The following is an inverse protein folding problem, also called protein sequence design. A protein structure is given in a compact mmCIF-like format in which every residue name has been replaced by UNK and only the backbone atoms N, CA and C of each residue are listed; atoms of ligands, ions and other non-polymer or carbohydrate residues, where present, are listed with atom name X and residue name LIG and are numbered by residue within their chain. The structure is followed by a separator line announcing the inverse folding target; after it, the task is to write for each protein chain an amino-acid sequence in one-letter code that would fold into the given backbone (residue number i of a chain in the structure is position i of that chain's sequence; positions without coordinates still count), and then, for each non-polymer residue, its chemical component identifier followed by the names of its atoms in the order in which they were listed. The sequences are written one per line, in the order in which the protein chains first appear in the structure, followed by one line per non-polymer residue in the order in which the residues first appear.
data_IF_869704298310
#
_entry.id   IF_869704298310
#
_cell.length_a   1.000
_cell.length_b   1.000
_cell.length_c   1.000
_cell.angle_alpha   90.00
_cell.angle_beta   90.00
_cell.angle_gamma   90.00
#
_symmetry.space_group_name_H-M   'P 1'
#
loop_
_entity.id
_entity.type
_entity.pdbx_description
1 polymer ?
#
# COMPACT_ATOMS: atom_id res chain seq x y z
N UNK A 1 -9.57 16.33 -5.27
CA UNK A 1 -9.59 15.77 -5.79
C UNK A 1 -9.04 13.98 -4.94
N UNK A 2 -7.79 14.38 -4.31
CA UNK A 2 -6.64 13.11 -3.36
C UNK A 2 -7.54 13.35 -2.18
N UNK A 3 -7.71 14.12 -1.22
CA UNK A 3 -8.72 13.85 -0.13
C UNK A 3 -10.08 13.19 -0.10
N UNK A 4 -10.75 13.13 -1.05
CA UNK A 4 -11.96 12.69 -1.70
C UNK A 4 -11.78 11.49 -2.12
N UNK A 5 -10.61 10.53 -2.16
CA UNK A 5 -10.19 9.66 -2.93
C UNK A 5 -9.89 8.97 -1.12
N UNK A 6 -9.39 9.65 -0.67
CA UNK A 6 -8.92 8.89 0.83
C UNK A 6 -10.48 8.64 1.78
N UNK A 7 -11.13 9.45 1.54
CA UNK A 7 -12.78 9.24 2.49
C UNK A 7 -13.49 8.18 1.64
N UNK A 8 -13.01 8.27 0.01
CA UNK A 8 -13.91 6.62 -0.06
C UNK A 8 -13.21 5.92 -0.10
N UNK A 9 -11.76 5.29 -0.03
CA UNK A 9 -11.02 4.22 0.16
C UNK A 9 -11.06 3.87 1.92
N UNK A 10 -11.18 4.86 2.65
CA UNK A 10 -11.23 4.81 4.37
C UNK A 10 -12.79 4.18 4.09
N UNK A 11 -13.68 4.87 3.67
CA UNK A 11 -15.14 4.33 3.69
C UNK A 11 -15.88 2.97 3.18
N UNK A 12 -14.93 3.08 2.34
CA UNK A 12 -14.99 1.48 1.51
C UNK A 12 -14.41 0.39 2.48
N UNK A 13 -12.96 0.57 2.75
CA UNK A 13 -12.69 -0.44 3.81
C UNK A 13 -13.52 -0.53 5.03
N UNK A 14 -13.63 0.24 5.69
CA UNK A 14 -14.93 0.30 6.80
C UNK A 14 -15.95 -0.31 6.40
N UNK A 15 -16.72 -0.11 5.58
CA UNK A 15 -17.74 -0.32 5.18
C UNK A 15 -17.88 -2.22 5.08
N UNK A 16 -16.72 -3.23 4.11
CA UNK A 16 -16.41 -3.58 3.76
C UNK A 16 -15.06 -4.94 4.64
N UNK A 17 -15.33 -4.22 6.15
CA UNK A 17 -13.67 -4.50 7.02
C UNK A 17 -13.25 -6.21 7.43
N UNK A 18 -15.15 -6.44 7.41
CA UNK A 18 -14.97 -7.99 7.69
C UNK A 18 -14.33 -8.95 6.26
N UNK A 19 -15.18 -8.51 5.04
CA UNK A 19 -13.95 -8.96 3.70
C UNK A 19 -12.49 -8.84 3.81
N UNK A 20 -12.02 -7.63 4.10
CA UNK A 20 -10.80 -7.29 4.26
C UNK A 20 -9.93 -7.93 5.25
N UNK A 21 -10.30 -8.50 6.32
CA UNK A 21 -9.81 -9.04 7.45
C UNK A 21 -9.88 -10.18 7.00
N UNK A 22 -11.20 -10.81 6.63
CA UNK A 22 -11.02 -12.27 6.20
C UNK A 22 -10.46 -13.10 4.97
N UNK A 23 -9.82 -11.44 3.74
CA UNK A 23 -8.62 -11.55 2.92
C UNK A 23 -7.47 -11.68 3.24
N UNK A 24 -7.26 -11.07 4.53
CA UNK A 24 -5.61 -10.81 5.13
C UNK A 24 -5.37 -12.09 6.05
N UNK A 25 -6.24 -12.42 6.64
CA UNK A 25 -5.57 -13.65 7.35
C UNK A 25 -6.00 -14.78 6.47
N UNK A 26 -6.42 -14.66 5.48
CA UNK A 26 -5.91 -15.89 4.47
C UNK A 26 -4.78 -15.89 3.61
N UNK A 27 -4.60 -14.59 3.51
CA UNK A 27 -3.44 -14.51 2.94
C UNK A 27 -1.81 -15.10 3.69
N UNK A 28 -2.14 -14.48 5.19
CA UNK A 28 -1.58 -14.59 5.85
C UNK A 28 -1.00 -16.35 6.33
N UNK A 29 -2.23 -16.49 6.39
CA UNK A 29 -2.11 -18.37 6.75
C UNK A 29 -1.74 -19.04 5.29
N UNK A 30 -2.05 -18.44 4.08
CA UNK A 30 -1.55 -19.45 3.23
C UNK A 30 -0.02 -18.83 3.09
N UNK A 31 0.75 -17.85 2.99
CA UNK A 31 2.09 -17.61 3.22
C UNK A 31 2.62 -18.33 3.66
N UNK A 32 2.33 -18.42 5.39
CA UNK A 32 3.11 -19.09 6.39
C UNK A 32 2.62 -20.62 6.25
N UNK A 33 1.83 -20.97 5.49
CA UNK A 33 2.09 -22.58 4.96
C UNK A 33 2.64 -22.82 4.07
N UNK A 34 2.81 -21.88 2.79
CA UNK A 34 3.92 -22.20 1.55
C UNK A 34 5.23 -22.19 1.93
N UNK A 35 5.83 -21.65 3.20
CA UNK A 35 6.89 -20.61 3.86
C UNK A 35 7.59 -22.16 4.27
N UNK A 36 6.52 -23.22 4.38
CA UNK A 36 6.88 -24.78 5.21
C UNK A 36 7.61 -25.80 4.50
N UNK A 37 7.51 -24.96 3.38
CA UNK A 37 8.00 -26.49 2.22
C UNK A 37 9.45 -26.53 2.40
N UNK A 38 10.32 -27.49 1.73
CA UNK A 38 11.56 -27.97 1.84
C UNK A 38 12.20 -27.67 0.64
N UNK A 39 11.33 -27.63 -0.83
CA UNK A 39 11.18 -27.13 -2.21
C UNK A 39 11.97 -26.12 -2.26
N UNK A 40 13.10 -26.14 -2.64
CA UNK A 40 14.18 -24.89 -3.23
C UNK A 40 13.74 -23.94 -4.32
N UNK A 41 12.96 -24.70 -5.46
CA UNK A 41 12.75 -23.94 -6.54
C UNK A 41 11.66 -23.09 -5.95
N UNK A 42 10.60 -23.68 -4.76
CA UNK A 42 9.23 -22.66 -4.16
C UNK A 42 9.87 -21.66 -3.10
N UNK A 43 10.80 -22.00 -2.75
CA UNK A 43 11.85 -21.10 -1.68
C UNK A 43 12.95 -20.03 -2.17
N UNK A 44 13.19 -20.19 -3.48
CA UNK A 44 13.79 -19.42 -4.26
C UNK A 44 12.78 -18.62 -4.83
N UNK A 45 11.90 -18.84 -5.13
CA UNK A 45 10.46 -18.10 -5.55
C UNK A 45 9.73 -16.91 -4.51
N UNK A 46 9.39 -17.79 -3.88
CA UNK A 46 8.96 -16.54 -2.25
C UNK A 46 9.77 -16.25 -1.63
N UNK A 47 11.03 -15.97 -1.82
CA UNK A 47 12.19 -15.06 -1.29
C UNK A 47 12.62 -14.11 -2.69
N UNK A 48 12.19 -13.93 -3.55
CA UNK A 48 12.09 -13.08 -5.10
C UNK A 48 10.78 -12.16 -4.80
N UNK A 49 10.25 -13.36 -4.66
CA UNK A 49 8.64 -12.06 -4.28
C UNK A 49 8.58 -11.18 -3.11
N UNK A 50 9.10 -12.39 -1.60
CA UNK A 50 9.40 -11.30 -0.27
C UNK A 50 9.97 -9.63 -0.85
N UNK A 51 11.02 -10.14 -1.71
CA UNK A 51 12.16 -9.05 -2.18
C UNK A 51 11.67 -7.99 -3.24
N UNK A 52 10.63 -8.37 -4.13
CA UNK A 52 9.50 -7.66 -4.64
C UNK A 52 8.61 -6.54 -3.75
N UNK A 53 8.31 -7.68 -3.16
CA UNK A 53 6.88 -6.88 -2.25
C UNK A 53 7.87 -5.87 -1.18
N UNK A 54 9.10 -5.93 -0.48
CA UNK A 54 9.44 -4.98 0.21
C UNK A 54 10.00 -4.02 -0.80
N UNK A 55 10.55 -4.14 -2.27
CA UNK A 55 11.06 -2.92 -2.92
C UNK A 55 9.55 -2.32 -3.21
N UNK A 56 8.55 -2.45 -3.65
CA UNK A 56 7.87 -2.13 -4.13
C UNK A 56 7.08 -1.13 -3.16
N UNK A 57 6.68 -1.72 -2.24
CA UNK A 57 6.19 -1.01 -0.72
C UNK A 57 7.44 0.57 -0.42
N UNK A 58 8.26 -0.34 -0.25
CA UNK A 58 9.51 1.20 0.45
C UNK A 58 9.46 1.68 -1.04
N UNK A 59 9.43 2.04 -2.13
CA UNK A 59 9.51 2.47 -3.47
C UNK A 59 8.28 4.04 -3.21
N UNK A 60 7.13 3.08 -2.58
CA UNK A 60 5.80 4.21 -3.12
C UNK A 60 5.56 4.49 -1.80
N UNK A 61 6.26 4.18 -0.13
CA UNK A 61 5.91 4.70 1.02
C UNK A 61 7.20 6.21 0.39
N UNK A 62 8.01 5.71 0.11
CA UNK A 62 9.15 7.11 -0.58
C UNK A 62 8.63 8.05 -1.15
N UNK A 63 8.09 8.03 -2.50
CA UNK A 63 6.76 8.54 -3.17
C UNK A 63 5.95 9.18 -2.42
N UNK A 64 5.15 8.46 -1.86
CA UNK A 64 4.13 9.36 -1.15
C UNK A 64 4.57 9.64 0.44
N UNK A 65 5.43 9.94 1.21
CA UNK A 65 6.34 10.73 2.06
C UNK A 65 6.81 11.89 1.49
N UNK A 66 7.23 11.94 0.55
CA UNK A 66 8.65 13.21 -0.59
C UNK A 66 7.06 14.11 -0.96
N UNK A 67 5.93 13.79 -1.18
CA UNK A 67 4.86 14.07 -1.75
C UNK A 67 4.17 14.63 -0.62
N UNK A 68 3.95 14.40 0.56
CA UNK A 68 3.57 15.41 1.64
C UNK A 68 4.83 16.19 2.49
N UNK A 69 5.89 15.74 2.41
CA UNK A 69 7.09 16.73 2.59
C UNK A 69 6.86 18.01 1.53
N UNK A 70 6.74 17.60 0.41
CA UNK A 70 6.78 18.53 -0.61
C UNK A 70 5.20 19.92 -0.24
N UNK A 71 4.49 19.54 -0.11
CA UNK A 71 3.07 19.83 0.27
C UNK A 71 3.16 20.93 1.17
N UNK A 72 3.79 20.61 2.30
CA UNK A 72 4.38 20.79 3.52
C UNK A 72 5.23 22.53 3.45
N UNK A 73 5.93 22.15 2.78
CA UNK A 73 7.37 22.70 2.54
C UNK A 73 7.07 23.98 1.35
N UNK A 74 6.20 23.55 0.22
CA UNK A 74 5.88 24.70 -0.86
C UNK A 74 5.96 25.62 -0.10
N UNK A 75 4.73 26.05 0.63
CA UNK A 75 4.43 27.17 1.45
C UNK A 75 5.40 28.34 2.30
N UNK A 76 6.17 27.33 2.90
CA UNK A 76 8.26 28.02 3.51
C UNK A 76 8.79 28.11 2.19
N UNK A 77 9.07 27.41 1.81
CA UNK A 77 9.88 28.02 0.23
C UNK A 77 9.71 28.95 -0.02
N UNK A 78 8.37 28.82 -0.56
CA UNK A 78 7.67 30.10 -1.65
C UNK A 78 8.18 31.10 -0.19
N UNK A 79 7.57 31.41 0.76
CA UNK A 79 7.39 32.83 1.49
C UNK A 79 8.93 33.07 2.23
N UNK A 80 10.17 32.29 2.08
CA UNK A 80 11.56 32.54 1.95
C UNK A 80 12.64 32.77 0.31
N UNK A 81 12.22 32.55 -0.64
CA UNK A 81 12.83 32.64 -1.71
C UNK A 81 12.28 33.43 -2.40
N UNK A 82 11.07 34.46 -1.74
CA UNK A 82 9.91 35.27 -2.59
C UNK A 82 10.10 36.18 -2.16
N UNK A 83 10.98 37.28 -2.19
CA UNK A 83 10.79 38.62 -1.61
C UNK A 83 9.66 39.84 -1.96
N UNK A 84 9.32 39.80 -3.64
CA UNK A 84 7.96 40.32 -3.83
C UNK A 84 6.93 39.84 -2.99
N UNK A 85 6.43 38.21 -2.93
CA UNK A 85 5.57 37.64 -2.07
C UNK A 85 5.24 37.98 -0.61
N UNK A 86 6.41 38.36 -0.28
CA UNK A 86 6.60 38.37 1.46
C UNK A 86 6.48 39.84 1.36
N UNK A 87 7.06 40.92 0.44
CA UNK A 87 6.47 42.25 0.38
C UNK A 87 4.56 42.38 0.55
N UNK A 88 4.44 41.75 -1.14
CA UNK A 88 2.59 41.47 -0.42
C UNK A 88 2.46 41.01 0.69
N UNK A 89 2.13 40.43 1.05
CA UNK A 89 2.00 39.33 2.37
C UNK A 89 2.09 40.58 3.28
N UNK A 90 3.12 41.27 3.57
CA UNK A 90 3.20 42.18 4.68
C UNK A 90 2.57 43.40 4.35
N UNK A 91 2.11 44.06 3.31
CA UNK A 91 1.31 45.09 2.47
C UNK A 91 0.02 44.88 2.51
N UNK A 92 -0.39 43.55 3.33
CA UNK A 92 -1.78 43.07 2.59
C UNK A 92 -2.47 42.79 1.58
N UNK A 93 -1.87 43.20 0.22
CA UNK A 93 -2.07 43.16 -0.92
C UNK A 93 -2.44 41.29 -1.50
N UNK A 94 -1.66 40.04 -0.55
CA UNK A 94 -1.24 38.81 -1.07
C UNK A 94 -1.76 38.12 0.40
N UNK A 95 -2.58 37.10 0.49
CA UNK A 95 -2.36 36.11 1.76
C UNK A 95 -1.17 35.26 2.01
N UNK A 96 -1.17 34.92 3.21
CA UNK A 96 -0.20 33.68 2.79
C UNK A 96 -0.37 32.39 2.86
N UNK A 97 0.07 31.45 2.01
CA UNK A 97 0.12 30.35 1.11
C UNK A 97 -0.51 29.36 2.26
N UNK A 98 -1.44 28.50 1.68
CA UNK A 98 -1.82 27.46 2.65
C UNK A 98 -1.26 26.21 2.53
N UNK A 99 -1.10 25.39 3.57
CA UNK A 99 -0.59 24.04 3.24
C UNK A 99 -1.48 23.15 2.06
N UNK A 100 -2.77 23.87 2.69
CA UNK A 100 -4.29 23.23 2.19
C UNK A 100 -5.24 24.49 1.94
N UNK A 101 -6.14 24.31 1.06
CA UNK A 101 -7.11 25.26 0.86
C UNK A 101 -8.45 25.07 1.30
N UNK A 102 -8.58 25.48 3.16
CA UNK A 102 -9.35 25.10 3.96
C UNK A 102 -10.03 26.20 4.60
N UNK A 103 -11.34 26.22 5.56
CA UNK A 103 -11.96 27.32 6.47
C UNK A 103 -11.81 26.59 7.50
N UNK A 104 -10.84 27.38 7.89
CA UNK A 104 -11.17 27.47 9.29
C UNK A 104 -11.59 29.02 10.73
N UNK A 105 -12.14 28.45 11.79
CA UNK A 105 -12.48 29.52 12.05
C UNK A 105 -11.94 30.67 13.08
N UNK A 106 -11.26 30.60 12.77
CA UNK A 106 -10.01 31.74 13.01
C UNK A 106 -9.11 32.57 11.99
N UNK A 107 -8.63 33.77 11.84
CA UNK A 107 -8.05 34.82 11.49
C UNK A 107 -7.09 33.98 10.81
N UNK A 108 -6.62 33.62 9.87
CA UNK A 108 -5.74 33.05 9.04
C UNK A 108 -4.85 34.00 7.90
N UNK A 109 -5.23 35.11 8.29
CA UNK A 109 -4.48 36.29 7.55
C UNK A 109 -3.37 37.49 8.45
N UNK A 110 -3.77 36.66 10.28
CA UNK A 110 -2.57 37.44 10.70
C UNK A 110 -1.41 35.93 11.18
N UNK A 111 -0.45 36.11 11.19
CA UNK A 111 1.18 35.19 11.26
C UNK A 111 0.42 33.75 12.40
N UNK A 112 -0.05 34.65 13.89
CA UNK A 112 -0.57 33.15 14.52
C UNK A 112 -1.10 32.78 14.34
N UNK A 113 -2.16 32.98 13.49
CA UNK A 113 -3.18 31.74 12.94
C UNK A 113 -3.02 31.22 11.88
N UNK A 114 -2.05 31.71 11.02
CA UNK A 114 -1.40 30.84 10.13
C UNK A 114 -0.92 29.81 10.21
N UNK A 115 0.11 30.03 11.34
CA UNK A 115 1.16 29.42 12.06
C UNK A 115 0.05 28.04 12.71
N UNK A 116 -0.95 28.11 13.39
CA UNK A 116 -2.07 26.89 13.41
C UNK A 116 -2.61 26.39 12.20
N UNK A 117 -2.80 27.59 11.47
CA UNK A 117 -3.68 26.82 10.60
C UNK A 117 -2.92 26.00 9.61
N UNK A 118 -1.26 26.22 9.53
CA UNK A 118 -0.58 25.80 8.93
C UNK A 118 -0.18 23.99 9.94
N UNK A 119 0.28 24.25 10.89
CA UNK A 119 0.11 22.76 11.50
C UNK A 119 -0.63 21.89 11.76
N UNK A 120 -1.87 22.69 11.59
CA UNK A 120 -3.52 21.38 11.63
C UNK A 120 -3.24 21.10 10.31
N UNK A 121 -3.42 21.78 9.21
CA UNK A 121 -3.32 21.44 7.69
C UNK A 121 -2.14 20.16 7.24
N UNK A 122 -0.83 20.44 8.17
CA UNK A 122 0.48 19.60 8.41
C UNK A 122 -0.11 18.35 9.26
N UNK A 123 -1.15 18.30 9.89
CA UNK A 123 -1.21 17.15 10.71
C UNK A 123 -1.83 16.53 9.85
N UNK A 124 -3.29 17.10 9.27
CA UNK A 124 -4.15 16.23 8.33
C UNK A 124 -4.06 15.71 7.12
N UNK A 125 -2.99 16.11 6.38
CA UNK A 125 -2.16 15.66 5.20
C UNK A 125 -1.08 14.69 5.51
N UNK A 126 -0.69 14.79 6.47
CA UNK A 126 0.33 13.48 7.17
C UNK A 126 -1.06 12.28 7.45
N UNK A 127 -1.60 12.51 8.54
CA UNK A 127 -2.55 11.17 8.62
C UNK A 127 -3.47 10.78 7.11
N UNK A 128 -4.16 11.67 6.35
CA UNK A 128 -4.83 11.32 5.13
C UNK A 128 -4.11 10.74 4.26
N UNK A 129 -2.20 11.40 4.13
CA UNK A 129 -1.18 10.26 3.51
C UNK A 129 -0.65 9.28 3.95
N UNK A 130 -0.88 8.83 5.07
CA UNK A 130 -0.51 8.16 5.69
C UNK A 130 -2.00 6.63 5.70
N UNK A 131 -3.39 6.70 5.96
CA UNK A 131 -4.24 5.82 5.49
C UNK A 131 -3.97 5.86 3.90
N UNK A 132 -4.15 6.60 2.78
CA UNK A 132 -4.14 6.27 1.69
C UNK A 132 -2.76 5.14 1.52
N UNK A 133 -1.97 5.38 2.01
CA UNK A 133 -0.51 4.85 1.89
C UNK A 133 -0.68 3.50 2.28
N UNK A 134 -1.51 3.37 3.42
CA UNK A 134 -1.61 1.89 3.92
C UNK A 134 -2.23 0.76 2.90
N UNK A 135 -3.84 1.71 2.90
CA UNK A 135 -4.66 0.98 2.21
C UNK A 135 -3.92 0.31 0.84
N UNK A 136 -3.23 1.04 0.03
CA UNK A 136 -2.65 1.10 -1.34
C UNK A 136 -1.66 -0.17 -1.17
N UNK A 137 -0.80 -0.01 -0.30
CA UNK A 137 0.34 -0.96 0.09
C UNK A 137 -0.46 -2.46 0.43
N UNK A 138 -1.02 -2.43 1.12
CA UNK A 138 -2.18 -3.58 1.72
C UNK A 138 -2.55 -4.34 0.34
N UNK A 139 -3.24 -3.59 -0.62
CA UNK A 139 -4.17 -3.95 -2.70
C UNK A 139 -3.07 -4.43 -2.58
N UNK A 140 -1.55 -3.76 -3.03
CA UNK A 140 -0.58 -3.93 -4.06
C UNK A 140 0.32 -5.36 -3.66
N UNK A 141 0.27 -5.19 -1.98
CA UNK A 141 0.83 -7.20 -1.56
C UNK A 141 0.01 -7.77 -1.56
N UNK A 142 -1.54 -7.79 -1.19
CA UNK A 142 -2.42 -8.78 -1.67
C UNK A 142 -2.38 -9.38 -3.26
N UNK A 143 -2.28 -8.39 -3.95
CA UNK A 143 -2.24 -8.42 -5.74
C UNK A 143 -1.08 -9.54 -5.44
N UNK A 144 0.28 -9.11 -5.24
CA UNK A 144 1.83 -10.27 -5.56
C UNK A 144 1.57 -11.45 -4.82
N UNK A 145 0.82 -11.16 -3.74
CA UNK A 145 0.90 -12.38 -3.17
C UNK A 145 -0.01 -13.89 -4.04
N UNK A 146 -1.17 -12.99 -4.82
CA UNK A 146 -2.06 -13.50 -5.32
C UNK A 146 -1.38 -14.41 -6.86
N UNK A 147 -0.12 -13.82 -7.17
CA UNK A 147 0.46 -14.14 -8.30
C UNK A 147 1.44 -15.01 -8.24
N UNK A 148 2.18 -14.98 -6.42
CA UNK A 148 2.68 -15.62 -6.60
C UNK A 148 2.08 -17.08 -6.09
N UNK A 149 0.94 -16.90 -5.37
CA UNK A 149 0.04 -18.55 -5.04
C UNK A 149 0.35 -19.23 -6.49
N UNK A 150 -0.90 -18.20 -7.35
CA UNK A 150 -0.53 -18.58 -8.87
C UNK A 150 0.91 -19.41 -9.57
N UNK A 151 2.20 -19.14 -9.31
CA UNK A 151 3.24 -19.58 -9.87
C UNK A 151 3.01 -20.91 -8.78
N UNK A 152 3.04 -20.98 -7.95
CA UNK A 152 3.51 -22.06 -6.91
C UNK A 152 1.97 -23.05 -7.29
N UNK A 153 1.49 -22.36 -7.71
CA UNK A 153 0.50 -23.80 -8.14
C UNK A 153 0.51 -24.44 -9.57
N UNK A 154 1.35 -23.51 -10.28
CA UNK A 154 1.41 -23.64 -11.62
C UNK A 154 2.93 -25.06 -11.35
N UNK A 155 3.93 -24.70 -10.43
CA UNK A 155 5.03 -25.78 -9.85
C UNK A 155 4.37 -26.58 -9.36
N UNK A 156 3.31 -27.00 -8.55
CA UNK A 156 3.26 -28.06 -8.38
C UNK A 156 2.30 -28.69 -9.04
N UNK A 157 1.55 -28.24 -10.43
CA UNK A 157 0.37 -28.92 -11.31
C UNK A 157 1.35 -29.85 -12.52
N UNK A 158 2.85 -28.79 -12.43
CA UNK A 158 3.78 -29.70 -13.24
C UNK A 158 4.87 -30.44 -12.73
N UNK A 159 4.50 -30.93 -11.11
CA UNK A 159 5.54 -31.98 -10.68
C UNK A 159 3.96 -32.97 -10.27
N UNK A 160 2.83 -33.32 -10.92
CA UNK A 160 1.58 -33.99 -10.12
C UNK A 160 2.24 -35.60 -10.66
N UNK A 161 2.89 -35.83 -11.66
CA UNK A 161 3.09 -37.02 -12.06
C UNK A 161 4.72 -37.09 -12.08
N UNK A 162 5.66 -36.06 -11.36
CA UNK A 162 7.06 -36.33 -11.74
C UNK A 162 7.71 -35.97 -13.04
N UNK A 163 8.82 -36.67 -13.18
CA UNK A 163 9.81 -36.71 -14.50
C UNK A 163 9.11 -37.34 -15.47
N UNK A 164 9.32 -37.61 -16.90
CA UNK A 164 9.63 -39.41 -16.89
C UNK A 164 10.92 -39.99 -17.16
N UNK A 165 11.84 -39.76 -16.09
CA UNK A 165 12.68 -40.32 -15.88
C UNK A 165 12.36 -40.72 -14.72
N UNK A 166 11.26 -40.41 -13.93
CA UNK A 166 11.01 -40.56 -12.54
C UNK A 166 9.67 -40.86 -12.07
N UNK A 167 8.84 -41.90 -13.30
CA UNK A 167 7.63 -41.73 -12.78
C UNK A 167 6.91 -41.86 -11.12
N UNK A 168 5.87 -40.90 -10.41
CA UNK A 168 5.61 -40.98 -9.11
C UNK A 168 4.21 -42.02 -9.42
N UNK A 169 4.20 -42.64 -8.28
CA UNK A 169 3.35 -43.94 -7.98
C UNK A 169 1.97 -43.30 -8.14
N UNK A 170 1.19 -44.04 -8.50
CA UNK A 170 -0.06 -43.38 -8.49
C UNK A 170 -0.67 -42.75 -7.48
N UNK A 171 -0.91 -43.48 -6.48
CA UNK A 171 -1.11 -42.95 -4.89
C UNK A 171 -0.92 -41.52 -4.60
N UNK A 172 0.74 -41.16 -4.58
CA UNK A 172 1.21 -39.87 -4.52
C UNK A 172 0.89 -39.44 -5.72
N UNK A 173 0.74 -39.23 -6.82
CA UNK A 173 0.35 -38.74 -8.12
C UNK A 173 -1.31 -38.15 -7.71
N UNK A 174 -2.17 -39.05 -7.12
CA UNK A 174 -3.54 -38.89 -6.71
C UNK A 174 -3.17 -37.60 -5.54
N UNK A 175 -3.09 -37.84 -4.47
CA UNK A 175 -2.45 -36.88 -3.67
C UNK A 175 -2.02 -35.31 -3.83
N UNK A 176 -0.92 -35.48 -4.55
CA UNK A 176 -0.77 -34.22 -4.89
C UNK A 176 -1.73 -33.30 -6.16
N UNK A 177 -2.62 -34.11 -7.00
CA UNK A 177 -3.89 -33.98 -7.51
C UNK A 177 -4.67 -33.15 -7.04
N UNK A 178 -5.32 -34.08 -5.43
CA UNK A 178 -6.30 -33.73 -4.89
C UNK A 178 -5.57 -32.21 -3.66
N UNK A 179 -4.38 -32.46 -3.61
CA UNK A 179 -4.21 -30.90 -2.86
C UNK A 179 -3.57 -29.49 -3.73
N UNK A 180 -3.45 -30.04 -5.06
CA UNK A 180 -3.86 -28.86 -5.92
C UNK A 180 -5.19 -28.15 -6.56
N UNK A 181 -5.87 -29.13 -6.54
CA UNK A 181 -7.22 -28.96 -6.47
C UNK A 181 -7.82 -28.53 -5.38
N UNK A 182 -7.63 -28.81 -4.12
CA UNK A 182 -8.21 -27.87 -2.92
C UNK A 182 -7.52 -26.60 -3.00
N UNK A 183 -6.09 -26.25 -3.06
CA UNK A 183 -5.87 -25.00 -3.41
C UNK A 183 -6.61 -24.47 -4.39
N UNK A 184 -6.30 -24.85 -5.72
CA UNK A 184 -7.31 -24.04 -6.67
C UNK A 184 -8.64 -23.11 -5.86
N UNK A 185 -9.16 -24.03 -5.58
CA UNK A 185 -10.86 -23.73 -5.22
C UNK A 185 -10.89 -22.99 -3.79
N UNK A 186 -9.91 -22.81 -3.43
CA UNK A 186 -9.56 -21.89 -2.25
C UNK A 186 -9.15 -20.49 -2.53
N UNK A 187 -8.38 -20.33 -3.92
CA UNK A 187 -8.03 -19.23 -4.03
C UNK A 187 -8.93 -18.66 -5.31
N UNK A 188 -9.50 -19.38 -5.52
CA UNK A 188 -10.99 -19.17 -6.60
C UNK A 188 -12.53 -18.40 -6.28
N UNK A 189 -12.28 -19.01 -4.83
CA UNK A 189 -13.53 -18.53 -3.59
C UNK A 189 -13.20 -17.27 -2.73
#
# INVERSE_FOLDING_TARGET
MLATISVIKVSTFLSWQKYWIDIIEYVTRADLNQRKTEDKEKLDLLKAFTQYCRKITYLYWSLMYTTVVIVMVQPIFKYVSSETYRLNVKNGTETYLQVVSSWVPFNKNKMVGYLAASAYQSYAAIYGGGWITSFDTNAMVIMVFFRAELELLRIDCKDIFGTETAPVEHGIALKRLKECHRRHVELVK
#
